data_IF_392983803991
#
_entry.id   IF_392983803991
#
_cell.length_a   1.000
_cell.length_b   1.000
_cell.length_c   1.000
_cell.angle_alpha   90.00
_cell.angle_beta   90.00
_cell.angle_gamma   90.00
#
_symmetry.space_group_name_H-M   'P 1'
#
loop_
_entity.id
_entity.type
_entity.pdbx_description
1 polymer ?
#
# COMPACT_ATOMS: atom_id res chain seq x y z
N UNK A 1 -1.99 20.31 36.30
CA UNK A 1 -2.27 18.95 35.56
C UNK A 1 -3.63 19.30 34.67
N UNK A 2 -3.43 19.76 33.31
CA UNK A 2 -4.17 18.92 32.28
C UNK A 2 -2.99 19.11 31.11
N UNK A 3 -2.52 17.56 30.66
CA UNK A 3 -1.87 16.63 29.85
C UNK A 3 -3.04 17.10 28.50
N UNK A 4 -2.40 17.75 27.78
CA UNK A 4 -3.14 17.97 25.94
C UNK A 4 -3.97 16.49 25.69
N UNK A 5 -4.96 16.15 25.45
CA UNK A 5 -5.42 15.62 24.84
C UNK A 5 -4.87 15.92 23.16
N UNK A 6 -3.59 15.43 22.61
CA UNK A 6 -3.67 15.68 21.21
C UNK A 6 -4.64 14.35 20.82
N UNK A 7 -5.19 14.98 19.81
CA UNK A 7 -6.42 14.18 19.12
C UNK A 7 -5.66 12.87 18.70
N UNK A 8 -6.19 11.93 18.90
CA UNK A 8 -5.95 10.64 18.50
C UNK A 8 -6.39 10.76 17.28
N UNK A 9 -5.24 11.11 16.15
CA UNK A 9 -5.49 10.77 15.08
C UNK A 9 -5.19 8.86 14.54
N UNK A 10 -6.45 8.11 14.46
CA UNK A 10 -6.11 6.92 14.10
C UNK A 10 -4.96 6.73 13.41
N UNK A 11 -4.19 5.82 13.82
CA UNK A 11 -2.68 5.88 12.87
C UNK A 11 -3.49 4.99 11.17
N UNK A 12 -2.55 5.61 10.31
CA UNK A 12 -3.58 5.10 9.01
C UNK A 12 -3.38 3.54 8.62
N UNK A 13 -2.51 2.99 9.60
CA UNK A 13 -3.37 1.36 10.05
C UNK A 13 -4.69 1.03 10.34
N UNK A 14 -5.35 2.05 11.34
CA UNK A 14 -6.47 1.38 12.01
C UNK A 14 -7.50 1.80 10.79
N UNK A 15 -7.24 2.57 9.77
CA UNK A 15 -7.88 2.53 8.30
C UNK A 15 -7.56 1.87 6.99
N UNK A 16 -7.34 1.08 7.28
CA UNK A 16 -6.58 0.22 6.80
C UNK A 16 -7.82 -1.25 6.13
N UNK A 17 -8.21 -1.19 5.18
CA UNK A 17 -9.17 -1.94 4.84
C UNK A 17 -8.82 -4.20 4.96
N UNK A 18 -7.47 -4.13 4.56
CA UNK A 18 -6.79 -5.24 5.25
C UNK A 18 -6.66 -5.71 6.18
N UNK A 19 -6.45 -4.60 7.26
CA UNK A 19 -6.52 -4.96 8.82
C UNK A 19 -7.69 -6.18 9.22
N UNK A 20 -7.07 -7.23 9.97
CA UNK A 20 -7.98 -8.04 10.91
C UNK A 20 -8.08 -9.31 9.53
N UNK A 21 -7.61 -8.73 8.19
CA UNK A 21 -7.63 -9.89 6.89
C UNK A 21 -6.16 -11.53 7.22
N UNK A 22 -6.42 -12.29 7.92
CA UNK A 22 -5.15 -12.84 7.84
C UNK A 22 -4.08 -12.47 7.10
N UNK A 23 -2.67 -13.11 7.69
CA UNK A 23 -1.52 -12.67 6.94
C UNK A 23 -1.73 -13.31 6.32
N UNK A 24 -1.69 -14.79 5.44
CA UNK A 24 -1.66 -15.80 4.41
C UNK A 24 -2.34 -15.49 3.12
N UNK A 25 -3.26 -14.32 3.34
CA UNK A 25 -3.67 -13.53 1.92
C UNK A 25 -2.51 -12.93 1.17
N UNK A 26 -1.39 -12.42 2.30
CA UNK A 26 -0.34 -11.47 1.39
C UNK A 26 1.14 -12.20 1.63
N UNK A 27 1.45 -13.42 1.91
CA UNK A 27 2.80 -14.09 2.22
C UNK A 27 2.68 -15.21 1.97
N UNK A 28 2.07 -15.98 1.19
CA UNK A 28 2.46 -17.27 1.01
C UNK A 28 2.57 -17.58 -0.02
N UNK A 29 3.86 -18.58 -0.45
CA UNK A 29 4.73 -19.04 -0.81
C UNK A 29 4.43 -19.56 -2.64
N UNK A 30 2.92 -19.82 -2.93
CA UNK A 30 2.97 -20.58 -3.81
C UNK A 30 1.35 -19.87 -4.65
N UNK A 31 0.78 -18.79 -4.31
CA UNK A 31 0.00 -18.25 -4.89
C UNK A 31 0.60 -16.43 -5.15
N UNK A 32 1.77 -16.50 -5.66
CA UNK A 32 1.90 -15.10 -6.38
C UNK A 32 1.13 -14.12 -7.10
N UNK A 33 0.23 -14.47 -7.99
CA UNK A 33 -0.64 -13.98 -8.57
C UNK A 33 -2.19 -13.91 -7.82
N UNK A 34 -2.54 -14.87 -7.57
CA UNK A 34 -3.92 -14.94 -6.83
C UNK A 34 -3.92 -14.06 -5.45
N UNK A 35 -2.44 -14.09 -4.51
CA UNK A 35 -3.19 -13.19 -3.69
C UNK A 35 -2.70 -11.54 -4.13
N UNK A 36 -1.97 -11.77 -5.13
CA UNK A 36 -2.30 -10.32 -5.90
C UNK A 36 -2.92 -9.76 -6.11
N UNK A 37 -3.74 -10.46 -6.99
CA UNK A 37 -5.15 -10.20 -7.54
C UNK A 37 -6.39 -9.77 -6.03
N UNK A 38 -6.46 -10.63 -5.19
CA UNK A 38 -6.99 -10.46 -4.33
C UNK A 38 -6.79 -9.18 -3.08
N UNK A 39 -5.53 -9.24 -2.99
CA UNK A 39 -4.86 -7.93 -2.14
C UNK A 39 -5.26 -6.56 -2.75
N UNK A 40 -5.38 -6.48 -4.36
CA UNK A 40 -6.22 -5.32 -4.96
C UNK A 40 -6.95 -5.07 -4.91
N UNK A 41 -8.22 -5.99 -5.06
CA UNK A 41 -9.63 -5.94 -4.77
C UNK A 41 -9.90 -5.43 -3.53
N UNK A 42 -9.31 -5.77 -2.31
CA UNK A 42 -9.08 -5.13 -1.08
C UNK A 42 -8.78 -3.56 -1.00
N UNK A 43 -7.49 -3.19 -1.72
CA UNK A 43 -6.89 -2.19 -1.43
C UNK A 43 -7.57 -0.90 -2.71
N UNK A 44 -8.73 -1.09 -3.69
CA UNK A 44 -9.26 -0.44 -4.13
C UNK A 44 -10.14 0.52 -3.71
N UNK A 45 -10.71 0.13 -2.80
CA UNK A 45 -11.49 0.92 -1.75
C UNK A 45 -10.70 1.37 -0.46
N UNK A 46 -9.43 1.17 -0.06
CA UNK A 46 -8.95 1.79 1.13
C UNK A 46 -8.28 3.21 1.19
N UNK A 47 -8.84 3.45 2.51
CA UNK A 47 -8.73 4.69 2.60
C UNK A 47 -7.33 5.07 3.13
N UNK A 48 -6.85 4.03 3.88
CA UNK A 48 -5.53 4.02 4.02
C UNK A 48 -4.56 3.99 3.08
N UNK A 49 -4.84 3.65 2.06
CA UNK A 49 -3.97 3.61 -0.12
C UNK A 49 -2.88 4.20 0.42
N UNK A 50 -2.80 5.76 0.63
CA UNK A 50 -1.75 6.33 0.10
C UNK A 50 -0.70 6.42 1.04
N UNK A 51 -0.78 6.14 2.49
CA UNK A 51 -0.10 6.17 3.86
C UNK A 51 0.40 4.86 3.54
N UNK A 52 -0.10 3.64 3.46
CA UNK A 52 0.39 2.31 2.76
C UNK A 52 1.08 2.47 2.23
N UNK A 53 1.02 2.91 0.97
CA UNK A 53 1.95 2.83 -0.40
C UNK A 53 3.69 4.13 0.39
N UNK A 54 3.04 5.49 1.00
CA UNK A 54 4.30 5.93 1.22
C UNK A 54 5.05 5.33 1.95
N UNK A 55 4.58 5.07 3.21
CA UNK A 55 5.25 3.79 4.15
C UNK A 55 5.70 2.84 3.90
N UNK A 56 5.43 2.14 2.85
CA UNK A 56 6.21 1.12 2.00
C UNK A 56 7.37 1.60 1.20
N UNK A 57 7.39 2.74 0.67
CA UNK A 57 8.16 3.28 -0.12
C UNK A 57 9.10 3.76 0.62
N UNK A 58 8.86 4.87 1.65
CA UNK A 58 10.10 5.45 2.74
C UNK A 58 10.64 4.60 3.72
N UNK A 59 10.12 3.48 4.35
CA UNK A 59 11.10 2.10 5.15
C UNK A 59 11.23 1.07 3.96
N UNK A 60 11.29 1.28 2.78
CA UNK A 60 12.17 0.62 1.62
C UNK A 60 11.49 -0.98 2.22
N UNK A 61 10.07 -1.00 2.57
CA UNK A 61 9.58 -2.34 2.93
C UNK A 61 9.66 -3.63 1.91
N UNK A 62 10.86 -4.76 2.06
CA UNK A 62 11.49 -5.75 0.88
C UNK A 62 9.97 -6.77 0.43
N UNK A 63 9.25 -6.72 1.52
CA UNK A 63 8.39 -7.89 1.68
C UNK A 63 6.45 -7.62 1.77
N UNK A 64 5.97 -8.45 1.02
CA UNK A 64 4.26 -8.51 1.24
C UNK A 64 3.80 -7.72 0.23
N UNK A 65 2.45 -7.29 0.39
CA UNK A 65 1.92 -6.54 -0.49
C UNK A 65 1.39 -4.81 0.25
N UNK A 66 1.49 -4.24 -0.53
CA UNK A 66 1.24 -2.74 0.24
C UNK A 66 0.34 -1.97 -1.36
N UNK A 67 -0.59 -1.12 -0.30
CA UNK A 67 -1.30 -0.46 -1.65
C UNK A 67 -1.28 -1.41 -2.70
N UNK A 68 -1.75 -2.36 -3.13
CA UNK A 68 -1.68 -3.43 -4.10
C UNK A 68 -0.52 -3.35 -5.05
N UNK A 69 0.48 -3.51 -4.48
CA UNK A 69 1.64 -3.21 -5.00
C UNK A 69 2.36 -4.47 -4.51
N UNK A 70 3.44 -5.47 -5.26
CA UNK A 70 4.42 -5.90 -5.09
C UNK A 70 5.64 -5.93 -4.39
N UNK A 71 6.73 -6.48 -3.56
CA UNK A 71 7.44 -6.32 -3.74
C UNK A 71 8.73 -6.02 -4.79
N UNK A 72 8.36 -6.46 -6.03
CA UNK A 72 9.37 -6.44 -6.84
C UNK A 72 8.39 -5.36 -7.62
N UNK A 73 6.93 -4.50 -8.24
CA UNK A 73 6.68 -3.61 -8.24
C UNK A 73 7.36 -2.25 -7.54
N UNK A 74 7.24 -2.45 -5.99
CA UNK A 74 8.24 -1.28 -5.30
C UNK A 74 9.19 -0.87 -5.47
N UNK A 75 10.19 -2.18 -5.87
CA UNK A 75 11.37 -2.16 -5.83
C UNK A 75 11.96 -0.68 -7.33
N UNK A 76 10.73 -1.20 -8.15
CA UNK A 76 11.16 -0.31 -9.33
C UNK A 76 10.75 1.26 -9.06
N UNK A 77 9.84 1.21 -7.83
CA UNK A 77 9.78 2.76 -7.63
C UNK A 77 11.11 3.26 -6.80
N UNK A 78 11.33 2.40 -5.84
CA UNK A 78 12.80 2.78 -4.77
C UNK A 78 13.24 3.31 -5.42
N UNK A 79 13.80 2.60 -6.70
CA UNK A 79 15.08 3.05 -8.20
C UNK A 79 14.58 4.67 -8.43
N UNK A 80 13.53 5.01 -8.75
CA UNK A 80 12.96 6.18 -9.06
C UNK A 80 13.24 7.39 -8.18
N UNK A 81 13.03 6.63 -6.51
CA UNK A 81 13.20 7.97 -5.69
C UNK A 81 14.79 7.96 -5.25
N UNK A 82 15.38 6.68 -5.60
CA UNK A 82 16.87 7.00 -5.37
C UNK A 82 17.15 7.40 -6.59
N UNK A 83 17.15 7.76 -7.78
CA UNK A 83 17.63 8.54 -9.00
C UNK A 83 16.63 10.03 -8.70
N UNK A 84 16.32 10.36 -7.72
CA UNK A 84 16.04 11.77 -7.02
C UNK A 84 14.28 12.29 -7.47
N UNK A 85 13.45 11.27 -7.58
CA UNK A 85 12.17 11.79 -7.34
C UNK A 85 11.64 11.73 -6.08
N UNK A 86 10.65 12.59 -6.01
CA UNK A 86 10.28 12.86 -4.36
C UNK A 86 8.96 11.32 -4.23
N UNK A 87 8.68 10.77 -3.20
CA UNK A 87 8.38 9.79 -2.76
C UNK A 87 6.95 10.36 -3.08
N UNK A 88 6.55 11.06 -2.72
CA UNK A 88 4.63 11.99 -3.00
C UNK A 88 4.38 12.01 -4.43
N UNK A 89 5.36 12.39 -5.15
CA UNK A 89 5.06 12.67 -6.77
C UNK A 89 4.80 10.53 -6.69
N UNK A 90 5.45 9.91 -6.82
CA UNK A 90 5.68 8.41 -6.85
C UNK A 90 4.83 7.92 -6.24
N UNK A 91 3.98 8.04 -5.64
CA UNK A 91 2.86 7.69 -4.76
C UNK A 91 1.66 8.19 -5.54
N UNK A 92 1.74 9.00 -5.98
CA UNK A 92 0.74 9.92 -6.70
C UNK A 92 1.14 9.41 -8.08
N UNK A 93 1.84 9.45 -8.74
CA UNK A 93 1.96 8.76 -9.91
C UNK A 93 1.21 7.20 -10.22
N UNK A 94 2.00 6.26 -9.29
CA UNK A 94 1.46 4.93 -8.93
C UNK A 94 -0.16 4.72 -8.46
N UNK A 95 -0.40 5.76 -7.64
CA UNK A 95 -1.89 5.56 -7.55
C UNK A 95 -2.85 6.06 -8.50
N UNK A 96 -2.68 6.87 -9.42
CA UNK A 96 -3.20 7.66 -10.81
C UNK A 96 -3.26 6.64 -11.89
N UNK A 97 -2.30 5.80 -11.64
CA UNK A 97 -2.17 4.88 -13.01
C UNK A 97 -3.59 4.05 -13.40
N UNK A 98 -3.92 3.63 -14.47
CA UNK A 98 -4.98 2.82 -14.43
C UNK A 98 -4.72 1.23 -13.96
N UNK A 99 -3.18 1.17 -14.64
CA UNK A 99 -2.47 -0.24 -14.04
C UNK A 99 -2.69 -0.38 -12.72
N UNK A 100 -2.49 0.25 -11.97
CA UNK A 100 -2.97 0.25 -10.58
C UNK A 100 -4.16 0.80 -9.81
N UNK A 101 -5.25 1.67 -10.98
CA UNK A 101 -6.45 1.75 -10.22
C UNK A 101 -7.07 0.34 -10.70
N UNK A 102 -7.27 -0.82 -9.52
CA UNK A 102 -8.39 -1.99 -10.10
C UNK A 102 -9.77 -2.01 -10.03
N UNK A 103 -10.29 -0.60 -9.59
CA UNK A 103 -11.70 -0.34 -9.85
C UNK A 103 -12.35 -0.75 -10.99
N UNK A 104 -11.66 -0.88 -11.92
CA UNK A 104 -12.33 -1.35 -13.18
C UNK A 104 -12.38 -2.64 -13.33
N UNK A 105 -12.26 -4.01 -12.14
CA UNK A 105 -12.23 -5.25 -12.42
C UNK A 105 -13.03 -6.25 -11.51
N UNK A 106 -13.88 -5.05 -10.68
CA UNK A 106 -15.00 -5.37 -9.68
C UNK A 106 -16.48 -5.83 -10.54
N UNK A 107 -16.42 -6.91 -11.35
CA UNK A 107 -17.54 -7.17 -12.47
C UNK A 107 -17.75 -7.91 -12.85
#
# INVERSE_FOLDING_TARGET
MVQHLEAYSPSWWDEAACRGIGNFHFFGEDERQCSLKRARIICGGCKAIKSCLTHALENKEEYGIWAGTSARAREKLIVLIEQGLDVETVVKMTLSNPRFRWAQYGG
#
